data_IF_191102489210
#
_entry.id   IF_191102489210
#
_cell.length_a   1.000
_cell.length_b   1.000
_cell.length_c   1.000
_cell.angle_alpha   90.00
_cell.angle_beta   90.00
_cell.angle_gamma   90.00
#
_symmetry.space_group_name_H-M   'P 1'
#
loop_
_entity.id
_entity.type
_entity.pdbx_description
1 polymer ?
#
# COMPACT_ATOMS: atom_id res chain seq x y z
N UNK A 1 -43.92 -59.73 16.28
CA UNK A 1 -43.29 -60.04 14.49
C UNK A 1 -41.38 -59.61 15.19
N UNK A 2 -40.87 -60.89 15.01
CA UNK A 2 -40.23 -61.42 13.96
C UNK A 2 -39.06 -60.48 13.83
N UNK A 3 -37.63 -61.10 13.56
CA UNK A 3 -36.85 -62.08 13.65
C UNK A 3 -35.46 -61.96 13.26
N UNK A 4 -35.08 -61.81 13.93
CA UNK A 4 -33.29 -62.84 14.04
C UNK A 4 -32.55 -62.13 12.88
N UNK A 5 -31.32 -61.80 13.28
CA UNK A 5 -29.77 -61.95 13.62
C UNK A 5 -28.66 -61.24 12.83
N UNK A 6 -27.23 -61.34 12.93
CA UNK A 6 -26.36 -60.28 12.32
C UNK A 6 -25.36 -60.91 11.12
N UNK A 7 -24.59 -59.61 10.62
CA UNK A 7 -23.36 -60.55 9.97
C UNK A 7 -22.19 -60.00 10.66
N UNK A 8 -21.34 -60.56 10.51
CA UNK A 8 -19.72 -60.36 10.64
C UNK A 8 -18.88 -59.75 10.19
N UNK A 9 -17.55 -59.36 10.50
CA UNK A 9 -16.78 -58.93 10.09
C UNK A 9 -15.76 -58.49 8.92
N UNK A 10 -15.49 -57.96 8.54
CA UNK A 10 -13.76 -57.71 7.99
C UNK A 10 -12.77 -56.87 8.71
N UNK A 11 -12.12 -57.36 9.53
CA UNK A 11 -10.80 -57.01 9.79
C UNK A 11 -10.23 -56.63 9.00
N UNK A 12 -9.52 -55.31 8.33
CA UNK A 12 -8.54 -54.70 7.17
C UNK A 12 -7.23 -54.08 7.93
N UNK A 13 -6.43 -54.75 8.58
CA UNK A 13 -5.32 -54.36 9.44
C UNK A 13 -3.95 -54.16 8.36
N UNK A 14 -4.03 -52.74 8.26
CA UNK A 14 -3.07 -52.25 6.63
C UNK A 14 -1.91 -51.83 7.62
N UNK A 15 -0.42 -52.18 6.65
CA UNK A 15 0.50 -52.73 7.53
C UNK A 15 1.37 -51.35 8.83
N UNK A 16 1.98 -52.32 9.31
CA UNK A 16 3.01 -51.26 10.66
C UNK A 16 4.01 -50.88 9.27
N UNK A 17 4.22 -49.71 9.67
CA UNK A 17 5.84 -48.96 9.47
C UNK A 17 6.69 -49.31 9.93
N UNK A 18 7.85 -49.78 10.02
CA UNK A 18 8.65 -49.94 10.58
C UNK A 18 9.88 -49.14 11.29
N UNK A 19 9.43 -49.51 12.70
CA UNK A 19 10.71 -48.77 13.80
C UNK A 19 12.28 -48.63 13.46
N UNK A 20 12.77 -47.94 13.23
CA UNK A 20 13.97 -47.86 13.02
C UNK A 20 14.28 -47.81 14.23
N UNK A 21 15.29 -48.45 14.42
CA UNK A 21 16.54 -48.80 16.11
C UNK A 21 17.22 -47.88 15.27
N UNK A 22 17.46 -46.62 16.01
CA UNK A 22 18.45 -45.96 16.34
C UNK A 22 19.58 -46.55 17.09
N UNK A 23 21.03 -47.13 16.37
CA UNK A 23 21.97 -48.10 16.75
C UNK A 23 22.44 -46.40 17.51
N UNK A 24 22.63 -46.90 19.21
CA UNK A 24 24.03 -46.01 19.90
C UNK A 24 25.61 -46.35 19.41
N UNK A 25 26.15 -45.16 19.03
CA UNK A 25 27.70 -45.21 18.92
C UNK A 25 27.53 -43.88 19.73
N UNK A 26 28.19 -44.35 20.69
CA UNK A 26 28.56 -43.71 21.80
C UNK A 26 30.44 -43.15 20.59
N UNK A 27 30.15 -42.15 20.45
CA UNK A 27 31.77 -41.36 20.58
C UNK A 27 31.81 -40.10 21.37
N UNK A 28 32.49 -40.69 22.54
CA UNK A 28 33.14 -39.35 23.35
C UNK A 28 33.70 -38.48 22.57
N UNK A 29 33.73 -37.09 22.24
CA UNK A 29 34.19 -36.02 21.80
C UNK A 29 34.04 -35.17 23.14
N UNK A 30 35.16 -35.27 24.09
CA UNK A 30 35.03 -34.15 25.12
C UNK A 30 35.29 -32.84 24.09
N UNK A 31 34.64 -31.93 23.84
CA UNK A 31 34.55 -30.77 23.24
C UNK A 31 33.52 -30.05 24.23
N UNK A 32 33.74 -29.25 25.22
CA UNK A 32 33.28 -27.94 25.84
C UNK A 32 32.08 -27.39 24.91
N UNK A 33 31.12 -28.00 24.73
CA UNK A 33 29.93 -27.04 24.24
C UNK A 33 29.18 -26.79 25.75
N UNK A 34 29.08 -24.92 25.89
CA UNK A 34 28.71 -24.39 26.90
C UNK A 34 27.21 -24.80 25.81
N UNK A 35 26.56 -25.71 27.01
CA UNK A 35 24.81 -25.48 26.81
C UNK A 35 24.16 -24.28 27.00
N UNK A 36 24.27 -23.48 26.23
CA UNK A 36 23.39 -22.03 25.96
C UNK A 36 22.04 -22.58 26.20
N UNK A 37 21.88 -22.71 27.60
CA UNK A 37 20.81 -23.24 28.47
C UNK A 37 19.86 -21.55 27.55
N UNK A 38 19.06 -21.91 26.48
CA UNK A 38 17.99 -20.79 26.31
C UNK A 38 17.34 -20.19 27.00
N UNK A 39 17.56 -19.35 27.73
CA UNK A 39 16.80 -18.32 28.48
C UNK A 39 15.74 -18.18 28.04
N UNK A 40 14.58 -19.11 28.41
CA UNK A 40 13.12 -19.02 27.74
C UNK A 40 12.87 -17.58 27.91
N UNK A 41 12.64 -16.91 27.13
CA UNK A 41 12.49 -15.26 26.88
C UNK A 41 11.30 -14.98 27.70
N UNK A 42 10.99 -14.66 28.91
CA UNK A 42 10.00 -14.61 30.13
C UNK A 42 9.22 -13.78 29.59
N UNK A 43 8.17 -14.36 28.73
CA UNK A 43 6.94 -13.49 28.10
C UNK A 43 6.46 -12.17 29.12
N UNK A 44 6.61 -11.18 28.55
CA UNK A 44 6.03 -9.77 29.78
C UNK A 44 4.96 -9.01 28.65
N UNK A 45 3.59 -9.18 29.26
CA UNK A 45 2.49 -8.73 28.74
C UNK A 45 2.44 -7.47 28.48
N UNK A 46 2.74 -6.57 29.34
CA UNK A 46 2.78 -5.14 29.19
C UNK A 46 3.97 -4.62 28.66
N UNK A 47 4.68 -5.71 27.62
CA UNK A 47 5.23 -4.73 26.69
C UNK A 47 4.61 -5.50 25.57
N UNK A 48 3.45 -6.14 25.22
CA UNK A 48 2.87 -6.21 23.86
C UNK A 48 1.99 -5.19 23.10
N UNK A 49 2.50 -5.26 21.84
CA UNK A 49 2.08 -4.48 21.05
C UNK A 49 0.27 -3.85 21.14
N UNK A 50 -0.45 -5.06 21.61
CA UNK A 50 -1.75 -4.90 21.20
C UNK A 50 -1.99 -3.96 23.29
N UNK A 51 -1.05 -3.86 24.00
CA UNK A 51 -1.56 -3.17 25.12
C UNK A 51 -2.43 -1.85 25.27
N UNK A 52 -1.28 -0.97 24.13
CA UNK A 52 -1.71 0.49 23.46
C UNK A 52 -3.40 0.28 23.01
N UNK A 53 -3.43 -0.49 22.40
CA UNK A 53 -4.99 -0.39 21.85
C UNK A 53 -6.09 -0.86 22.79
N UNK A 54 -6.17 -1.80 24.19
CA UNK A 54 -6.73 -1.95 24.88
C UNK A 54 -6.82 -0.62 25.80
N UNK A 55 -6.12 -0.17 26.00
CA UNK A 55 -6.19 1.16 26.58
C UNK A 55 -6.47 2.38 25.63
N UNK A 56 -6.08 2.47 24.24
CA UNK A 56 -7.45 3.45 23.43
C UNK A 56 -8.66 3.06 23.35
N UNK A 57 -9.23 1.86 23.57
CA UNK A 57 -10.16 1.51 23.18
C UNK A 57 -11.35 1.92 24.98
N UNK A 58 -9.96 1.68 25.68
CA UNK A 58 -10.96 1.96 27.23
C UNK A 58 -10.95 3.27 27.19
N UNK A 59 -9.69 4.28 26.78
CA UNK A 59 -10.74 5.43 26.99
C UNK A 59 -11.43 5.90 26.02
N UNK A 60 -11.49 5.28 24.69
CA UNK A 60 -12.00 6.00 23.79
C UNK A 60 -13.68 5.98 24.19
N UNK A 61 -13.72 4.38 25.05
CA UNK A 61 -15.17 3.97 25.13
C UNK A 61 -16.02 4.95 26.49
N UNK A 62 -15.09 4.95 27.21
CA UNK A 62 -15.20 6.31 28.46
C UNK A 62 -15.77 7.50 28.08
N UNK A 63 -15.23 8.28 27.05
CA UNK A 63 -15.77 9.24 26.09
C UNK A 63 -16.79 9.03 25.82
N UNK A 64 -16.76 8.42 24.98
CA UNK A 64 -17.99 7.35 24.51
C UNK A 64 -19.16 7.54 25.12
N UNK A 65 -19.11 6.73 26.71
CA UNK A 65 -20.17 6.93 27.57
C UNK A 65 -20.36 8.17 28.14
N UNK A 66 -19.78 9.39 28.12
CA UNK A 66 -19.75 10.53 28.61
C UNK A 66 -20.72 10.88 27.51
N UNK A 67 -19.68 11.30 26.63
CA UNK A 67 -20.98 12.16 25.23
C UNK A 67 -22.13 11.54 25.31
N UNK A 68 -22.56 10.06 25.28
CA UNK A 68 -23.66 9.85 25.19
C UNK A 68 -25.11 10.14 26.60
N UNK A 69 -24.19 10.53 27.77
CA UNK A 69 -24.95 10.98 28.89
C UNK A 69 -25.12 12.20 28.83
N UNK A 70 -24.47 13.25 27.77
CA UNK A 70 -24.91 14.33 27.83
C UNK A 70 -25.24 15.01 26.92
N UNK A 71 -25.74 14.06 25.61
CA UNK A 71 -26.70 13.84 24.55
C UNK A 71 -28.04 14.20 24.97
N UNK A 72 -28.80 14.29 25.89
CA UNK A 72 -29.84 14.77 26.73
C UNK A 72 -30.11 16.11 26.79
N UNK A 73 -29.68 17.30 26.74
CA UNK A 73 -29.76 18.67 26.82
C UNK A 73 -29.36 19.61 25.29
N UNK A 74 -30.73 19.57 24.71
CA UNK A 74 -30.48 20.16 23.68
C UNK A 74 -30.89 21.89 24.28
N UNK A 75 -29.93 22.20 25.55
CA UNK A 75 -30.02 23.56 26.08
C UNK A 75 -29.73 25.03 24.71
N UNK A 76 -29.10 24.87 23.77
CA UNK A 76 -28.29 25.78 22.63
C UNK A 76 -28.48 25.95 21.72
N UNK A 77 -28.75 25.25 20.95
CA UNK A 77 -28.97 24.61 19.74
C UNK A 77 -29.82 23.73 19.18
N UNK A 78 -30.48 24.39 17.44
CA UNK A 78 -31.30 23.81 16.91
C UNK A 78 -31.06 22.41 16.56
N UNK A 79 -30.82 21.90 17.47
CA UNK A 79 -30.58 20.19 17.28
C UNK A 79 -31.17 19.02 17.55
N UNK A 80 -31.36 18.33 17.01
CA UNK A 80 -32.35 16.82 17.25
C UNK A 80 -32.12 16.05 18.27
N UNK A 81 -32.72 16.32 19.73
CA UNK A 81 -32.42 15.10 21.10
C UNK A 81 -32.29 13.88 20.65
N UNK A 82 -31.04 13.08 21.33
CA UNK A 82 -31.01 11.75 21.11
C UNK A 82 -31.75 11.13 21.66
N UNK A 83 -32.55 9.88 20.90
CA UNK A 83 -33.90 9.40 21.80
C UNK A 83 -33.62 8.55 23.06
N UNK A 84 -34.05 8.35 23.90
CA UNK A 84 -33.73 7.48 25.44
C UNK A 84 -32.71 6.35 24.72
N UNK A 85 -33.66 5.62 23.85
CA UNK A 85 -33.29 4.39 23.58
C UNK A 85 -31.73 4.27 22.81
N UNK A 86 -31.77 5.41 21.76
CA UNK A 86 -30.03 5.47 21.22
C UNK A 86 -29.42 5.95 22.16
N UNK A 87 -29.75 6.83 23.40
CA UNK A 87 -29.24 6.96 24.34
C UNK A 87 -28.51 5.88 24.99
N UNK A 88 -29.61 4.85 25.64
CA UNK A 88 -29.24 3.44 26.54
C UNK A 88 -28.55 2.32 25.53
N UNK A 89 -28.80 2.74 24.22
CA UNK A 89 -27.78 1.84 23.36
C UNK A 89 -26.40 2.10 23.27
N UNK A 90 -26.25 3.43 23.29
CA UNK A 90 -24.96 3.57 23.31
C UNK A 90 -24.24 4.01 24.52
N UNK A 91 -24.38 4.04 25.80
CA UNK A 91 -24.20 4.08 26.83
C UNK A 91 -23.66 2.07 26.97
N UNK A 92 -24.57 1.45 26.74
CA UNK A 92 -24.63 0.54 26.97
C UNK A 92 -23.06 -0.43 26.11
N UNK A 93 -23.18 -0.42 24.89
CA UNK A 93 -22.34 -0.76 23.94
C UNK A 93 -20.95 0.18 24.70
N UNK A 94 -20.89 1.00 25.15
CA UNK A 94 -19.30 1.69 25.34
C UNK A 94 -19.28 1.00 26.92
N UNK A 95 -20.10 1.03 28.01
CA UNK A 95 -19.36 0.72 28.82
C UNK A 95 -19.23 -0.81 28.96
N UNK A 96 -20.15 -1.72 28.59
CA UNK A 96 -19.53 -2.82 28.03
C UNK A 96 -17.92 -2.83 27.37
N UNK A 97 -17.83 -2.23 26.43
CA UNK A 97 -16.35 -2.05 26.35
C UNK A 97 -15.37 -1.40 27.13
N UNK A 98 -15.80 -0.18 27.78
CA UNK A 98 -14.41 -0.34 28.95
C UNK A 98 -14.59 -0.70 29.69
N UNK A 99 -15.82 -1.74 30.06
CA UNK A 99 -15.50 -2.87 31.07
C UNK A 99 -14.33 -4.17 30.68
N UNK A 100 -14.94 -4.67 29.29
CA UNK A 100 -13.94 -5.57 28.70
C UNK A 100 -12.48 -5.19 28.21
N UNK A 101 -12.30 -3.74 28.26
CA UNK A 101 -10.83 -3.51 27.70
C UNK A 101 -10.44 -2.98 28.75
N UNK A 102 -10.90 -2.85 30.06
CA UNK A 102 -10.20 -1.98 31.49
C UNK A 102 -9.60 -3.78 31.76
N UNK A 103 -10.28 -4.66 31.85
CA UNK A 103 -10.21 -5.90 32.46
C UNK A 103 -8.95 -6.39 31.66
N UNK A 104 -8.57 -5.85 30.34
CA UNK A 104 -7.66 -6.49 29.57
C UNK A 104 -6.55 -5.89 29.73
N UNK A 105 -6.50 -4.49 30.16
CA UNK A 105 -5.47 -3.46 30.80
C UNK A 105 -4.96 -4.09 31.72
N UNK A 106 -5.88 -3.96 32.54
CA UNK A 106 -5.08 -4.52 34.27
C UNK A 106 -4.58 -6.48 33.48
N UNK A 107 -4.84 -7.26 33.81
CA UNK A 107 -4.34 -8.19 32.40
C UNK A 107 -2.67 -7.31 32.48
N UNK A 108 -2.71 -7.07 31.23
CA UNK A 108 -1.50 -6.32 30.71
C UNK A 108 -0.62 -5.92 31.88
N UNK A 109 -1.11 -5.24 32.39
CA UNK A 109 -0.19 -4.65 33.61
C UNK A 109 -0.01 -5.65 34.92
N UNK A 110 -0.77 -6.34 35.26
CA UNK A 110 -0.33 -7.37 36.23
C UNK A 110 1.12 -8.42 35.99
N UNK A 111 2.29 -7.64 36.91
CA UNK A 111 3.20 -8.37 37.18
C UNK A 111 3.36 -9.28 37.78
N UNK A 112 2.51 -9.49 39.03
CA UNK A 112 2.64 -10.40 40.30
C UNK A 112 1.41 -10.99 40.86
N UNK A 113 0.31 -10.85 40.71
CA UNK A 113 -0.59 -12.06 40.97
C UNK A 113 -1.19 -13.02 40.28
N UNK A 114 -1.13 -12.82 39.03
CA UNK A 114 -1.84 -13.82 38.22
C UNK A 114 -0.85 -13.78 37.19
N UNK A 115 0.11 -13.33 37.17
CA UNK A 115 1.19 -13.31 35.67
C UNK A 115 0.91 -14.76 34.84
N UNK A 116 1.24 -16.05 35.70
CA UNK A 116 1.12 -17.34 34.93
C UNK A 116 0.00 -17.39 34.62
N UNK A 117 -0.92 -17.28 35.52
CA UNK A 117 -2.46 -17.83 34.54
C UNK A 117 -2.57 -16.86 33.12
N UNK A 118 -2.44 -15.31 33.40
CA UNK A 118 -2.27 -14.90 31.95
C UNK A 118 -1.73 -14.71 31.14
N UNK A 119 -0.18 -15.42 30.95
CA UNK A 119 0.43 -15.73 29.98
C UNK A 119 -0.08 -16.90 29.59
N UNK A 120 -1.08 -17.88 30.59
CA UNK A 120 -1.45 -18.84 29.79
C UNK A 120 -2.59 -18.61 28.97
N UNK A 121 -2.98 -17.70 29.00
CA UNK A 121 -4.62 -17.26 28.19
C UNK A 121 -4.19 -16.28 27.32
N UNK A 122 -3.07 -15.16 27.46
CA UNK A 122 -2.76 -14.21 26.49
C UNK A 122 -1.77 -14.59 25.82
N UNK A 123 -0.55 -15.12 25.97
CA UNK A 123 0.50 -14.90 26.11
C UNK A 123 0.28 -15.77 24.76
N UNK A 124 1.55 -15.64 23.74
CA UNK A 124 1.99 -15.82 22.13
C UNK A 124 1.24 -16.90 21.53
N UNK A 125 1.73 -18.34 22.57
CA UNK A 125 1.29 -19.49 22.06
C UNK A 125 0.15 -19.94 22.32
N UNK A 126 -0.68 -18.95 22.87
CA UNK A 126 -2.38 -19.42 23.27
C UNK A 126 -2.91 -18.73 22.42
N UNK A 127 -4.16 -19.19 21.64
CA UNK A 127 -4.42 -18.61 20.01
C UNK A 127 -5.90 -18.45 19.96
N UNK A 128 -6.59 -18.84 20.83
CA UNK A 128 -7.99 -18.64 20.59
C UNK A 128 -8.97 -17.75 21.35
N UNK A 129 -8.33 -18.01 22.93
CA UNK A 129 -9.39 -17.12 23.86
C UNK A 129 -9.41 -15.70 23.84
N UNK A 130 -8.37 -14.90 23.77
CA UNK A 130 -7.91 -13.52 23.28
C UNK A 130 -8.60 -12.93 21.92
N UNK A 131 -8.05 -13.77 21.13
CA UNK A 131 -8.50 -13.58 19.86
C UNK A 131 -10.04 -13.70 20.05
N UNK A 132 -10.81 -14.45 20.13
CA UNK A 132 -12.51 -14.60 20.55
C UNK A 132 -12.96 -13.42 21.16
N UNK A 133 -12.15 -12.26 21.75
CA UNK A 133 -12.50 -11.36 22.56
C UNK A 133 -12.18 -10.10 21.79
N UNK A 134 -11.23 -10.39 21.17
CA UNK A 134 -11.01 -9.20 20.17
C UNK A 134 -12.31 -9.25 18.57
N UNK A 135 -12.42 -10.77 17.96
CA UNK A 135 -13.62 -10.84 17.46
C UNK A 135 -15.05 -10.53 17.50
N UNK A 136 -15.25 -10.67 18.49
CA UNK A 136 -16.36 -10.24 19.97
C UNK A 136 -16.36 -8.76 19.32
N UNK A 137 -15.18 -7.72 20.21
CA UNK A 137 -15.27 -6.55 19.92
C UNK A 137 -15.58 -5.82 18.33
N UNK A 138 -14.43 -6.74 18.01
CA UNK A 138 -14.50 -6.15 16.36
C UNK A 138 -15.97 -6.32 15.64
N UNK A 139 -16.75 -6.92 15.94
CA UNK A 139 -18.48 -7.41 15.79
C UNK A 139 -19.04 -6.05 16.28
N UNK A 140 -19.16 -6.11 17.73
CA UNK A 140 -19.16 -5.21 18.40
C UNK A 140 -19.40 -3.75 17.92
N UNK A 141 -18.18 -3.06 17.71
CA UNK A 141 -18.23 -1.85 17.28
C UNK A 141 -18.44 -1.82 16.13
N UNK A 142 -18.37 -2.61 15.15
CA UNK A 142 -18.78 -2.91 13.81
C UNK A 142 -20.41 -2.32 13.83
N UNK A 143 -20.94 -3.07 14.78
CA UNK A 143 -22.53 -3.24 14.91
C UNK A 143 -22.42 -1.62 15.49
N UNK A 144 -21.92 -0.91 15.56
CA UNK A 144 -22.03 0.32 17.12
C UNK A 144 -21.70 1.48 15.90
N UNK A 145 -20.49 1.58 14.90
CA UNK A 145 -20.54 2.12 14.00
C UNK A 145 -21.72 2.63 13.57
N UNK A 146 -22.52 1.23 12.53
CA UNK A 146 -23.58 1.25 11.57
C UNK A 146 -24.48 1.98 12.18
N UNK A 147 -24.78 1.25 13.53
CA UNK A 147 -25.93 1.79 13.98
C UNK A 147 -25.96 3.25 15.15
N UNK A 148 -24.96 3.79 15.21
CA UNK A 148 -25.08 4.84 15.61
C UNK A 148 -24.51 6.71 15.57
N UNK A 149 -23.69 5.81 14.01
CA UNK A 149 -23.61 6.78 13.44
C UNK A 149 -24.39 6.80 11.67
N UNK A 150 -25.30 5.98 11.78
CA UNK A 150 -26.16 6.31 10.93
C UNK A 150 -26.96 7.56 10.68
N UNK A 151 -27.71 7.99 9.88
CA UNK A 151 -28.48 9.52 9.91
C UNK A 151 -29.47 9.49 11.21
N UNK A 152 -29.90 8.78 11.31
CA UNK A 152 -30.95 8.32 12.96
C UNK A 152 -30.15 7.93 13.77
N UNK A 153 -28.90 7.42 13.82
CA UNK A 153 -27.88 7.43 14.98
C UNK A 153 -27.21 8.49 15.89
N UNK A 154 -27.81 8.20 17.01
CA UNK A 154 -26.97 8.80 18.39
C UNK A 154 -26.16 9.98 18.14
N UNK A 155 -24.98 9.75 16.95
CA UNK A 155 -23.87 10.54 16.44
C UNK A 155 -24.18 10.94 14.68
N UNK A 156 -25.59 10.44 14.49
CA UNK A 156 -25.72 11.10 13.39
C UNK A 156 -26.16 12.99 13.02
N UNK A 157 -26.31 12.78 11.91
CA UNK A 157 -26.31 14.71 11.72
C UNK A 157 -27.66 14.89 12.56
N UNK A 158 -26.87 16.30 12.52
CA UNK A 158 -28.03 17.44 13.89
C UNK A 158 -28.13 17.34 14.98
N UNK A 159 -26.94 16.43 15.56
CA UNK A 159 -27.00 16.48 16.75
C UNK A 159 -25.80 16.68 17.74
N UNK A 160 -24.80 17.49 16.42
CA UNK A 160 -23.38 17.96 16.94
C UNK A 160 -22.86 17.15 18.27
N UNK A 161 -22.85 16.31 18.02
CA UNK A 161 -22.45 15.15 18.73
C UNK A 161 -20.84 14.34 18.51
N UNK A 162 -20.01 14.98 17.80
CA UNK A 162 -18.38 15.23 17.51
C UNK A 162 -17.46 13.86 17.80
N UNK A 163 -17.92 14.16 19.65
CA UNK A 163 -16.89 13.16 20.46
C UNK A 163 -17.65 11.84 20.54
N UNK A 164 -18.50 11.68 20.27
CA UNK A 164 -19.41 10.44 20.47
C UNK A 164 -19.41 9.59 18.86
N UNK A 165 -19.04 10.48 17.67
CA UNK A 165 -18.87 10.19 16.42
C UNK A 165 -17.38 9.79 16.59
N UNK A 166 -16.41 10.59 16.82
CA UNK A 166 -15.15 10.18 16.68
C UNK A 166 -14.76 9.18 17.47
N UNK A 167 -15.18 8.76 18.47
CA UNK A 167 -14.68 8.03 19.80
C UNK A 167 -15.08 6.34 19.33
N UNK A 168 -16.62 6.38 18.55
CA UNK A 168 -17.03 5.35 18.18
C UNK A 168 -16.18 4.99 17.24
N UNK A 169 -15.83 5.47 16.44
CA UNK A 169 -14.81 5.34 15.02
C UNK A 169 -13.19 4.92 15.60
N UNK A 170 -13.00 5.24 16.45
CA UNK A 170 -11.87 5.46 17.08
C UNK A 170 -11.47 3.97 17.75
N UNK A 171 -13.09 3.70 18.12
CA UNK A 171 -13.30 1.97 19.02
C UNK A 171 -12.89 1.06 18.18
N UNK A 172 -13.74 1.29 16.83
CA UNK A 172 -13.74 0.08 15.96
C UNK A 172 -12.61 -0.07 14.92
N UNK A 173 -11.62 1.19 14.47
CA UNK A 173 -10.38 1.22 13.49
C UNK A 173 -9.22 0.61 14.81
N UNK A 174 -9.51 0.62 16.05
CA UNK A 174 -8.25 0.31 17.27
C UNK A 174 -8.45 -1.23 17.17
N UNK A 175 -9.58 -1.55 17.28
CA UNK A 175 -10.10 -3.08 17.34
C UNK A 175 -9.36 -3.64 15.78
N UNK A 176 -9.04 -2.84 14.81
CA UNK A 176 -8.86 -3.14 14.20
C UNK A 176 -7.39 -3.73 13.76
N UNK A 177 -6.73 -2.79 14.40
CA UNK A 177 -5.86 -2.38 14.39
C UNK A 177 -4.76 -3.56 15.71
N UNK A 178 -5.98 -3.92 16.60
CA UNK A 178 -5.29 -4.88 17.47
C UNK A 178 -5.29 -6.50 16.68
N UNK A 179 -6.31 -6.37 16.24
CA UNK A 179 -6.31 -7.89 15.60
C UNK A 179 -5.62 -7.78 14.39
N UNK A 180 -5.04 -6.70 13.58
CA UNK A 180 -4.06 -6.93 13.04
C UNK A 180 -2.71 -7.62 13.89
N UNK A 181 -2.10 -6.73 14.57
CA UNK A 181 -1.47 -7.37 15.50
C UNK A 181 -1.21 -8.46 15.69
N UNK A 182 -2.99 -9.28 16.61
CA UNK A 182 -2.62 -10.22 16.85
C UNK A 182 -2.22 -11.97 15.66
N UNK A 183 -2.76 -11.03 14.24
CA UNK A 183 -2.43 -12.04 13.58
C UNK A 183 -0.79 -11.91 13.31
N UNK A 184 -0.33 -10.76 13.35
CA UNK A 184 1.70 -11.25 13.43
C UNK A 184 1.67 -12.04 14.05
N UNK A 185 1.51 -11.78 15.33
CA UNK A 185 1.64 -13.08 16.51
C UNK A 185 1.76 -14.42 16.02
N UNK A 186 0.69 -14.44 15.38
CA UNK A 186 0.56 -15.72 14.76
C UNK A 186 0.76 -16.34 13.34
N UNK A 187 2.01 -15.82 13.17
CA UNK A 187 2.88 -15.55 11.90
C UNK A 187 1.75 -15.56 10.52
N UNK A 188 0.60 -14.93 10.78
CA UNK A 188 -0.69 -14.72 9.61
C UNK A 188 -0.22 -14.37 8.90
N UNK A 189 -0.50 -13.73 7.82
CA UNK A 189 -0.79 -12.78 6.96
C UNK A 189 -1.33 -11.71 7.18
N UNK A 190 -0.94 -10.35 7.62
CA UNK A 190 -1.63 -9.33 8.14
C UNK A 190 -2.25 -8.66 6.70
N UNK A 191 -3.66 -7.72 7.54
CA UNK A 191 -4.21 -6.80 6.36
C UNK A 191 -3.34 -6.32 5.21
N UNK A 192 -2.08 -5.47 5.71
CA UNK A 192 -1.42 -5.04 5.01
C UNK A 192 -0.49 -5.51 4.53
N UNK A 193 -0.03 -6.62 4.66
CA UNK A 193 1.05 -7.76 3.74
C UNK A 193 0.25 -8.55 2.90
N UNK A 194 -1.32 -8.50 3.37
CA UNK A 194 -1.99 -8.69 1.81
C UNK A 194 -2.26 -7.84 0.84
N UNK A 195 -2.65 -6.22 1.33
CA UNK A 195 -3.44 -5.61 0.82
C UNK A 195 -1.16 -5.34 -0.49
N UNK A 196 -0.55 -4.57 0.34
CA UNK A 196 0.67 -4.59 -0.13
C UNK A 196 1.41 -5.75 -1.16
N UNK A 197 0.90 -7.37 -1.23
CA UNK A 197 1.52 -7.98 -1.54
C UNK A 197 1.24 -7.97 -2.91
N UNK A 198 -0.16 -7.17 -3.40
CA UNK A 198 -0.65 -6.66 -5.04
C UNK A 198 0.23 -5.92 -5.61
N UNK A 199 1.01 -6.96 -6.99
CA UNK A 199 1.51 -5.89 -7.86
C UNK A 199 0.51 -4.59 -8.57
N UNK A 200 0.94 -3.81 -9.27
CA UNK A 200 -0.03 -3.62 -10.33
C UNK A 200 -0.83 -2.25 -9.79
N UNK A 201 -0.46 -1.08 -8.54
CA UNK A 201 -1.13 -0.47 -7.80
C UNK A 201 -2.70 -1.12 -7.33
N UNK A 202 -2.91 -2.11 -7.65
CA UNK A 202 -4.15 -2.99 -7.09
C UNK A 202 -4.66 -2.49 -5.52
N UNK A 203 -3.54 -2.32 -4.39
CA UNK A 203 -4.08 -1.47 -3.66
C UNK A 203 -4.84 -0.41 -3.48
N UNK A 204 -4.87 0.55 -4.25
CA UNK A 204 -5.31 1.87 -4.48
C UNK A 204 -6.35 1.22 -5.02
N UNK A 205 -6.72 0.66 -6.01
CA UNK A 205 -8.20 0.27 -6.44
C UNK A 205 -8.85 -0.90 -5.38
N UNK A 206 -8.21 -1.29 -4.37
CA UNK A 206 -8.87 -2.14 -3.21
C UNK A 206 -9.09 -0.67 -2.46
N UNK A 207 -8.22 0.11 -2.07
CA UNK A 207 -8.97 1.45 -1.20
C UNK A 207 -10.03 2.46 -1.84
N UNK A 208 -10.11 2.69 -3.28
CA UNK A 208 -10.92 3.15 -3.77
C UNK A 208 -12.58 2.44 -3.64
N UNK A 209 -12.27 1.28 -3.96
CA UNK A 209 -13.48 0.42 -3.94
C UNK A 209 -14.12 0.54 -2.86
N UNK A 210 -13.15 -0.02 -1.44
CA UNK A 210 -14.06 -0.09 -0.25
C UNK A 210 -14.53 1.56 -0.24
N UNK A 211 -13.86 2.34 0.21
CA UNK A 211 -13.99 3.98 0.24
C UNK A 211 -15.64 4.17 -0.20
N UNK A 212 -15.34 3.91 -1.96
CA UNK A 212 -16.94 4.00 -2.76
C UNK A 212 -17.66 3.07 -2.26
N UNK A 213 -17.70 1.71 -1.68
CA UNK A 213 -18.70 1.13 -1.65
C UNK A 213 -19.20 1.82 0.06
N UNK A 214 -18.49 2.30 0.71
CA UNK A 214 -19.54 2.82 2.11
C UNK A 214 -19.83 4.27 1.79
N UNK A 215 -18.88 5.26 1.02
CA UNK A 215 -19.90 6.41 0.68
C UNK A 215 -20.93 6.18 0.14
N UNK A 216 -21.13 5.43 -1.18
CA UNK A 216 -22.44 4.86 -1.75
C UNK A 216 -23.44 3.95 -0.56
N UNK A 217 -22.86 3.46 0.23
CA UNK A 217 -24.09 2.78 1.33
C UNK A 217 -24.64 4.30 2.39
N UNK A 218 -23.80 4.96 2.43
CA UNK A 218 -24.37 6.23 3.77
C UNK A 218 -25.12 7.28 2.35
N UNK A 219 -24.77 7.44 1.37
CA UNK A 219 -25.87 7.87 0.11
C UNK A 219 -27.27 7.26 0.28
N UNK A 220 -27.03 6.16 -0.11
CA UNK A 220 -28.36 5.36 -0.12
C UNK A 220 -28.93 5.00 1.04
N UNK A 221 -28.18 5.12 2.43
CA UNK A 221 -29.20 5.06 3.33
C UNK A 221 -29.78 6.68 4.16
N UNK A 222 -29.12 7.60 3.38
CA UNK A 222 -29.22 8.80 3.89
C UNK A 222 -30.50 9.23 2.63
N UNK A 223 -31.10 9.02 1.42
CA UNK A 223 -31.56 9.04 0.54
C UNK A 223 -32.90 7.82 1.14
N UNK A 224 -32.92 6.86 1.14
CA UNK A 224 -34.17 6.19 2.30
C UNK A 224 -34.67 6.66 3.03
N UNK A 225 -33.71 7.54 4.13
CA UNK A 225 -34.24 8.13 5.02
C UNK A 225 -34.46 9.28 4.50
N UNK A 226 -34.29 10.16 3.96
CA UNK A 226 -35.07 11.84 4.00
C UNK A 226 -35.81 11.78 2.76
N UNK A 227 -36.50 10.95 1.95
CA UNK A 227 -37.30 10.91 1.05
C UNK A 227 -38.62 10.08 1.30
N UNK A 228 -38.27 8.82 1.75
CA UNK A 228 -39.15 8.02 2.31
C UNK A 228 -39.86 8.27 3.43
N UNK A 229 -39.83 9.01 4.30
CA UNK A 229 -39.75 9.07 5.44
C UNK A 229 -40.14 10.68 5.79
N UNK A 230 -40.08 11.40 4.69
CA UNK A 230 -40.60 12.99 4.90
C UNK A 230 -41.41 13.51 5.92
N UNK A 231 -42.65 12.67 6.08
CA UNK A 231 -43.51 13.01 6.96
C UNK A 231 -43.92 12.62 8.34
N UNK A 232 -42.58 11.79 8.64
CA UNK A 232 -42.06 10.93 10.29
C UNK A 232 -41.21 12.11 10.85
N UNK A 233 -40.65 12.99 9.91
CA UNK A 233 -39.20 13.69 10.23
C UNK A 233 -39.65 14.76 11.23
N UNK A 234 -38.98 15.12 12.33
CA UNK A 234 -39.33 16.84 12.84
C UNK A 234 -39.65 18.03 11.89
N UNK A 235 -40.40 18.74 12.25
CA UNK A 235 -40.51 19.92 10.96
C UNK A 235 -38.85 20.36 10.96
N UNK A 236 -37.84 20.84 12.61
CA UNK A 236 -36.72 21.28 12.22
C UNK A 236 -35.67 20.98 11.20
N UNK A 237 -35.89 19.13 11.37
CA UNK A 237 -35.01 18.72 10.01
C UNK A 237 -35.84 18.59 8.99
N UNK A 238 -37.27 18.53 8.31
CA UNK A 238 -37.79 18.33 7.85
C UNK A 238 -37.55 20.34 6.78
N UNK A 239 -37.14 21.16 7.28
CA UNK A 239 -37.23 22.66 6.90
C UNK A 239 -35.22 22.26 6.63
N UNK A 240 -34.99 22.10 7.68
CA UNK A 240 -32.98 21.85 7.17
C UNK A 240 -32.90 21.16 6.07
N UNK A 241 -33.81 19.91 5.18
CA UNK A 241 -33.03 18.82 4.29
C UNK A 241 -34.12 19.45 3.07
N UNK A 242 -35.23 20.36 3.13
CA UNK A 242 -36.01 20.73 2.10
C UNK A 242 -34.77 21.65 1.03
N UNK A 243 -34.27 22.28 1.61
CA UNK A 243 -33.30 22.94 1.08
C UNK A 243 -32.07 22.45 0.18
N UNK A 244 -31.61 21.01 0.34
CA UNK A 244 -30.72 20.24 -0.43
C UNK A 244 -31.21 20.37 -1.60
N UNK A 245 -31.19 20.50 -3.09
CA UNK A 245 -31.40 19.56 -4.13
C UNK A 245 -31.24 18.36 -4.31
N UNK A 246 -32.37 18.40 -4.92
CA UNK A 246 -32.22 16.75 -5.32
C UNK A 246 -31.16 16.28 -6.21
N UNK A 247 -30.52 17.63 -7.36
CA UNK A 247 -29.60 17.14 -8.14
C UNK A 247 -28.43 16.83 -7.48
N UNK A 248 -27.53 17.32 -6.79
CA UNK A 248 -26.89 17.08 -5.63
C UNK A 248 -26.69 15.20 -5.11
N UNK A 249 -27.83 15.35 -4.54
CA UNK A 249 -27.91 13.49 -4.79
C UNK A 249 -27.79 12.71 -5.65
N UNK A 250 -28.67 12.89 -6.40
CA UNK A 250 -28.59 12.63 -8.21
C UNK A 250 -26.95 12.45 -8.10
N UNK A 251 -26.46 13.26 -8.11
CA UNK A 251 -25.03 13.93 -8.60
C UNK A 251 -24.00 12.21 -7.76
N UNK A 252 -24.21 12.37 -6.62
CA UNK A 252 -23.82 11.49 -5.67
C UNK A 252 -23.43 10.29 -5.42
N UNK A 253 -24.46 9.64 -6.22
CA UNK A 253 -25.09 8.27 -6.28
C UNK A 253 -24.19 8.00 -7.58
N UNK A 254 -24.80 8.79 -8.74
CA UNK A 254 -23.83 8.76 -9.87
C UNK A 254 -22.41 8.60 -10.19
N UNK A 255 -21.82 9.53 -9.45
CA UNK A 255 -20.11 9.40 -9.28
C UNK A 255 -19.39 8.32 -8.49
N UNK A 256 -20.61 7.94 -6.99
CA UNK A 256 -20.25 6.77 -6.36
C UNK A 256 -20.30 5.85 -7.37
N UNK A 257 -21.47 5.33 -7.93
CA UNK A 257 -21.71 4.32 -9.11
C UNK A 257 -20.50 3.95 -9.84
N UNK A 258 -20.55 5.37 -10.63
CA UNK A 258 -19.18 5.91 -11.58
C UNK A 258 -18.10 4.85 -11.07
N UNK A 259 -17.85 5.24 -9.65
CA UNK A 259 -16.12 5.12 -9.43
C UNK A 259 -16.22 3.49 -8.86
N UNK A 260 -17.86 2.75 -8.18
CA UNK A 260 -17.42 1.35 -8.06
C UNK A 260 -17.43 0.24 -9.13
N UNK A 261 -17.90 0.99 -10.19
CA UNK A 261 -17.87 -0.04 -11.56
C UNK A 261 -16.41 -0.57 -12.19
N UNK A 262 -15.50 0.57 -12.44
CA UNK A 262 -14.30 0.37 -12.93
C UNK A 262 -13.34 -0.06 -11.73
N UNK A 263 -13.51 0.30 -10.42
CA UNK A 263 -12.76 -0.04 -9.22
C UNK A 263 -12.86 -1.84 -9.29
N UNK A 264 -14.47 -2.22 -8.87
CA UNK A 264 -14.39 -3.49 -9.19
C UNK A 264 -14.08 -4.26 -10.41
N UNK A 265 -14.56 -3.36 -11.74
CA UNK A 265 -13.24 -4.52 -12.80
C UNK A 265 -11.62 -4.30 -12.63
N UNK A 266 -11.18 -3.90 -11.73
CA UNK A 266 -9.54 -3.36 -12.38
C UNK A 266 -9.38 -4.59 -11.01
N UNK A 267 -10.13 -4.64 -9.68
CA UNK A 267 -10.02 -5.47 -8.79
C UNK A 267 -10.21 -6.59 -9.05
N UNK A 268 -11.26 -7.17 -9.96
CA UNK A 268 -10.90 -8.18 -10.63
C UNK A 268 -10.21 -8.75 -11.65
N UNK A 269 -9.57 -7.68 -12.23
CA UNK A 269 -8.49 -8.02 -13.20
C UNK A 269 -7.09 -8.56 -12.58
N UNK A 270 -7.15 -8.00 -11.30
CA UNK A 270 -6.08 -7.65 -10.99
C UNK A 270 -6.11 -9.36 -9.54
N UNK A 271 -7.11 -9.68 -9.52
CA UNK A 271 -7.66 -11.08 -8.90
C UNK A 271 -6.86 -12.13 -9.91
N UNK A 272 -7.62 -12.08 -10.90
CA UNK A 272 -7.13 -13.28 -11.83
C UNK A 272 -5.84 -12.83 -12.51
N UNK A 273 -5.30 -11.81 -12.66
CA UNK A 273 -3.66 -11.81 -13.18
C UNK A 273 -2.94 -12.60 -12.04
N UNK A 274 -2.97 -12.43 -10.86
CA UNK A 274 -2.36 -12.41 -9.59
C UNK A 274 -2.37 -14.92 -9.60
N UNK A 275 -3.26 -14.95 -10.64
CA UNK A 275 -3.42 -16.42 -10.61
C UNK A 275 -2.85 -16.95 -12.22
N UNK A 276 -2.42 -15.83 -13.08
CA UNK A 276 -2.13 -16.11 -14.26
C UNK A 276 -0.82 -15.36 -14.95
N UNK A 277 0.20 -15.06 -13.63
CA UNK A 277 1.40 -14.65 -13.94
C UNK A 277 1.56 -13.83 -15.81
N UNK A 278 0.53 -13.02 -16.07
CA UNK A 278 0.16 -12.61 -17.06
C UNK A 278 0.53 -11.03 -16.94
N UNK A 279 1.40 -10.54 -17.98
CA UNK A 279 2.08 -9.24 -18.20
C UNK A 279 1.13 -8.17 -18.48
N UNK A 280 0.83 -7.13 -17.33
CA UNK A 280 0.04 -5.56 -17.95
C UNK A 280 0.17 -5.63 -18.97
N UNK A 281 -1.14 -5.13 -20.09
CA UNK A 281 -1.12 -4.69 -21.04
C UNK A 281 -0.82 -3.16 -21.31
N UNK A 282 -0.16 -2.58 -22.52
CA UNK A 282 -0.44 -1.21 -23.21
C UNK A 282 -1.73 -0.61 -22.61
N UNK A 283 -2.85 -1.26 -23.30
CA UNK A 283 -4.11 -0.95 -23.69
C UNK A 283 -4.57 -0.68 -22.01
N UNK A 284 -4.62 -1.75 -21.18
CA UNK A 284 -5.05 -1.48 -20.10
C UNK A 284 -4.38 -0.43 -19.02
N UNK A 285 -3.22 -0.60 -19.35
CA UNK A 285 -2.48 0.62 -18.90
C UNK A 285 -2.94 2.07 -19.09
N UNK A 286 -3.20 2.49 -20.38
CA UNK A 286 -4.05 3.33 -20.97
C UNK A 286 -5.55 3.46 -20.17
N UNK A 287 -6.30 2.18 -20.23
CA UNK A 287 -7.36 2.19 -19.64
C UNK A 287 -7.72 2.93 -18.10
N UNK A 288 -6.77 1.95 -17.32
CA UNK A 288 -6.47 2.62 -16.14
C UNK A 288 -5.90 4.15 -15.65
N UNK A 289 -5.18 4.68 -16.59
CA UNK A 289 -4.93 6.07 -16.17
C UNK A 289 -6.05 7.17 -16.91
N UNK A 290 -6.91 6.53 -18.14
CA UNK A 290 -7.90 7.45 -18.53
C UNK A 290 -8.82 7.04 -17.37
N UNK A 291 -8.93 6.15 -16.79
CA UNK A 291 -10.63 6.22 -15.56
C UNK A 291 -9.60 6.73 -14.31
N UNK A 292 -8.50 6.52 -14.03
CA UNK A 292 -7.88 7.36 -12.51
C UNK A 292 -8.32 8.95 -12.92
N UNK A 293 -7.92 9.53 -14.16
CA UNK A 293 -8.06 10.54 -14.63
C UNK A 293 -9.51 11.50 -14.31
N UNK A 294 -10.32 10.16 -15.17
CA UNK A 294 -12.09 11.04 -14.93
C UNK A 294 -12.25 11.09 -13.51
N UNK A 295 -11.99 10.24 -12.97
CA UNK A 295 -12.02 9.80 -11.47
C UNK A 295 -11.85 10.69 -10.31
N UNK A 296 -10.97 11.15 -10.89
CA UNK A 296 -9.82 12.81 -10.26
C UNK A 296 -10.70 13.80 -10.64
N UNK A 297 -11.55 13.73 -12.30
CA UNK A 297 -12.14 15.33 -12.61
C UNK A 297 -13.18 14.97 -12.01
N UNK A 298 -13.46 14.08 -11.86
CA UNK A 298 -15.34 13.71 -11.03
C UNK A 298 -15.42 14.16 -9.76
N UNK A 299 -14.31 13.72 -8.65
CA UNK A 299 -14.39 13.69 -7.31
C UNK A 299 -13.99 14.96 -7.08
N UNK A 300 -13.02 15.70 -7.28
CA UNK A 300 -12.79 16.99 -6.87
C UNK A 300 -13.88 18.14 -7.20
N UNK A 301 -14.62 17.97 -8.05
CA UNK A 301 -15.96 19.14 -7.96
C UNK A 301 -16.68 18.71 -6.71
N UNK A 302 -17.13 17.14 -7.36
CA UNK A 302 -17.94 16.31 -6.15
C UNK A 302 -17.70 16.81 -4.63
N UNK A 303 -16.33 16.89 -3.85
CA UNK A 303 -16.35 17.31 -3.10
C UNK A 303 -16.43 18.61 -2.35
N UNK A 304 -15.76 19.44 -3.62
CA UNK A 304 -16.00 20.74 -3.37
C UNK A 304 -17.62 20.79 -2.95
N UNK A 305 -18.83 20.88 -4.25
CA UNK A 305 -19.82 20.98 -4.18
C UNK A 305 -20.58 20.63 -2.83
N UNK A 306 -20.37 19.27 -2.34
CA UNK A 306 -21.15 18.64 -1.66
C UNK A 306 -20.85 18.79 0.00
N UNK A 307 -19.21 19.27 0.12
CA UNK A 307 -18.59 19.80 1.33
C UNK A 307 -18.94 20.83 1.61
N UNK A 308 -18.81 21.91 0.51
CA UNK A 308 -19.40 23.40 1.17
C UNK A 308 -20.51 23.50 1.89
N UNK A 309 -20.48 24.38 3.06
CA UNK A 309 -21.73 25.37 3.78
C UNK A 309 -22.91 24.87 2.80
N UNK A 310 -23.89 24.51 3.36
CA UNK A 310 -25.00 24.30 2.68
C UNK A 310 -25.25 22.64 1.50
N UNK A 311 -23.80 22.49 1.35
CA UNK A 311 -23.74 21.46 0.65
C UNK A 311 -24.23 19.84 1.18
N UNK A 312 -24.28 18.84 0.51
CA UNK A 312 -25.45 17.81 1.23
C UNK A 312 -24.75 17.10 1.98
N UNK A 313 -22.89 16.82 1.44
CA UNK A 313 -22.54 15.80 2.32
C UNK A 313 -21.87 16.47 3.66
N UNK A 314 -22.07 18.26 3.82
CA UNK A 314 -21.71 18.69 5.18
C UNK A 314 -21.97 18.44 6.41
N UNK A 315 -23.47 18.47 5.87
CA UNK A 315 -24.10 18.07 7.31
C UNK A 315 -24.01 16.20 7.82
N UNK A 316 -23.89 15.51 7.19
CA UNK A 316 -23.39 13.97 7.50
C UNK A 316 -22.01 13.87 7.80
N UNK A 317 -21.64 13.69 8.87
CA UNK A 317 -20.32 13.38 9.13
C UNK A 317 -19.96 12.11 8.62
N UNK A 318 -20.80 10.64 8.02
CA UNK A 318 -20.64 10.39 7.83
C UNK A 318 -20.31 10.40 5.93
N UNK A 319 -21.38 11.29 5.48
CA UNK A 319 -21.24 11.07 3.86
C UNK A 319 -19.88 12.49 3.96
N UNK A 320 -19.93 12.83 4.55
CA UNK A 320 -18.02 13.97 4.77
C UNK A 320 -17.47 13.28 4.38
N UNK A 321 -16.75 12.75 5.52
CA UNK A 321 -15.66 11.85 5.94
C UNK A 321 -15.33 10.70 5.11
N UNK A 322 -16.39 10.05 4.66
CA UNK A 322 -16.54 8.71 3.30
C UNK A 322 -16.20 9.83 2.23
N UNK A 323 -16.66 10.97 1.66
CA UNK A 323 -16.08 11.57 0.54
C UNK A 323 -15.00 12.38 0.45
N UNK A 324 -14.61 13.00 1.54
CA UNK A 324 -12.90 13.37 1.74
C UNK A 324 -12.23 12.15 1.27
N UNK A 325 -12.68 10.82 1.92
CA UNK A 325 -11.77 9.36 1.91
C UNK A 325 -11.56 9.07 0.73
N UNK A 326 -12.88 8.85 -0.16
CA UNK A 326 -12.99 8.43 -1.08
C UNK A 326 -11.99 9.39 -2.36
N UNK A 327 -12.27 10.41 -2.07
CA UNK A 327 -11.31 11.45 -2.54
C UNK A 327 -10.05 11.63 -2.63
N UNK A 328 -9.86 11.55 -1.24
CA UNK A 328 -7.83 11.22 -1.68
C UNK A 328 -7.48 10.05 -1.70
N UNK A 329 -7.74 9.13 -2.31
CA UNK A 329 -7.45 7.75 -2.46
C UNK A 329 -7.55 7.26 -3.54
N UNK A 330 -8.62 8.25 -4.43
CA UNK A 330 -8.66 8.27 -5.87
C UNK A 330 -7.54 9.20 -6.28
N UNK A 331 -7.36 10.76 -5.76
CA UNK A 331 -5.70 11.67 -5.99
C UNK A 331 -4.66 11.15 -5.77
N UNK A 332 -4.43 10.08 -4.31
CA UNK A 332 -3.21 9.66 -4.06
C UNK A 332 -2.60 8.27 -5.68
N UNK A 333 -4.17 7.04 -5.70
CA UNK A 333 -3.85 6.34 -6.65
C UNK A 333 -3.84 7.03 -8.14
N UNK A 334 -4.15 8.38 -8.83
CA UNK A 334 -3.94 8.47 -9.52
C UNK A 334 -2.60 9.91 -9.63
N UNK A 335 -1.79 10.19 -8.56
CA UNK A 335 -0.45 10.39 -8.42
C UNK A 335 0.71 9.40 -8.67
N UNK A 336 0.20 8.49 -7.63
CA UNK A 336 0.74 7.33 -7.82
C UNK A 336 1.20 6.72 -9.23
N UNK A 337 -0.18 6.58 -10.02
CA UNK A 337 0.07 6.88 -11.53
C UNK A 337 1.39 7.25 -12.15
N UNK A 338 0.65 8.45 -12.00
CA UNK A 338 1.75 9.53 -12.89
C UNK A 338 3.15 9.53 -12.08
N UNK A 339 3.32 9.06 -11.49
CA UNK A 339 4.82 8.92 -10.81
C UNK A 339 5.35 7.50 -11.44
N UNK A 340 4.74 6.60 -11.05
CA UNK A 340 4.85 5.23 -11.84
C UNK A 340 5.12 5.49 -13.48
N UNK A 341 3.94 6.40 -14.42
CA UNK A 341 4.33 6.40 -15.60
C UNK A 341 5.47 7.04 -15.91
N UNK A 342 6.18 8.17 -15.33
CA UNK A 342 7.41 8.69 -15.42
C UNK A 342 8.39 7.85 -15.31
N UNK A 343 8.44 6.80 -14.18
CA UNK A 343 9.43 5.99 -14.58
C UNK A 343 9.42 4.95 -15.52
N UNK A 344 8.65 4.50 -15.92
CA UNK A 344 8.72 3.65 -17.03
C UNK A 344 9.08 4.49 -18.41
N UNK A 345 8.61 6.01 -18.50
CA UNK A 345 9.22 6.09 -19.42
C UNK A 345 10.42 6.44 -19.30
N UNK A 346 11.37 7.22 -18.28
CA UNK A 346 12.53 7.07 -17.86
C UNK A 346 13.43 5.92 -17.85
N UNK A 347 12.69 5.07 -17.85
CA UNK A 347 13.84 3.03 -18.20
C UNK A 347 13.18 3.14 -19.73
N UNK A 348 12.10 3.62 -20.27
CA UNK A 348 12.20 3.38 -22.00
C UNK A 348 13.39 4.51 -22.28
N UNK A 349 13.53 5.56 -22.04
CA UNK A 349 14.29 6.23 -22.93
C UNK A 349 16.12 5.93 -22.65
N UNK A 350 16.45 5.61 -20.66
CA UNK A 350 17.72 5.02 -21.25
C UNK A 350 17.88 3.75 -21.62
N UNK A 351 16.82 2.85 -21.81
CA UNK A 351 16.76 1.67 -22.78
C UNK A 351 17.17 1.71 -24.42
N UNK A 352 16.48 3.08 -24.76
CA UNK A 352 16.70 3.67 -26.39
C UNK A 352 18.21 4.64 -26.02
N UNK A 353 18.39 4.86 -25.52
CA UNK A 353 19.84 5.61 -25.58
C UNK A 353 21.13 4.25 -25.19
N UNK A 354 20.61 3.30 -24.58
CA UNK A 354 21.60 2.04 -24.65
C UNK A 354 21.91 1.68 -25.93
N UNK A 355 20.85 1.29 -26.47
CA UNK A 355 20.38 1.05 -28.22
C UNK A 355 21.11 1.49 -29.29
N UNK A 356 20.72 3.48 -28.74
CA UNK A 356 21.57 4.19 -29.85
C UNK A 356 23.50 4.24 -29.76
N UNK A 357 23.45 3.97 -28.57
CA UNK A 357 24.77 3.83 -28.48
C UNK A 357 25.27 2.49 -28.80
N UNK A 358 24.96 1.50 -28.77
CA UNK A 358 25.36 0.46 -29.23
C UNK A 358 25.32 0.10 -30.38
N UNK A 359 24.36 1.15 -31.26
CA UNK A 359 24.64 0.94 -32.47
C UNK A 359 25.14 1.58 -33.38
N UNK A 360 25.64 2.82 -32.45
CA UNK A 360 26.95 4.28 -33.04
C UNK A 360 28.05 3.50 -32.57
N UNK A 361 28.60 2.47 -31.83
CA UNK A 361 29.64 1.48 -31.48
C UNK A 361 29.55 0.82 -32.76
N UNK A 362 29.04 -0.20 -33.17
CA UNK A 362 29.05 -0.91 -34.40
C UNK A 362 29.31 0.02 -36.00
N UNK A 363 28.67 0.65 -35.99
CA UNK A 363 28.89 1.69 -36.94
C UNK A 363 29.99 2.29 -37.41
N UNK A 364 30.65 2.78 -35.83
CA UNK A 364 31.80 3.07 -36.27
C UNK A 364 33.47 1.82 -36.17
N UNK A 365 32.59 0.40 -35.63
CA UNK A 365 33.81 -0.73 -35.82
C UNK A 365 33.56 -0.87 -37.70
N UNK A 366 32.17 -0.80 -37.68
CA UNK A 366 32.19 -1.45 -39.72
C UNK A 366 33.09 -0.21 -40.47
N UNK A 367 32.75 1.29 -39.95
CA UNK A 367 33.71 2.22 -40.54
C UNK A 367 35.02 1.96 -40.51
N UNK A 368 35.51 1.86 -39.30
CA UNK A 368 36.97 1.61 -39.07
C UNK A 368 37.08 0.24 -39.91
N UNK A 369 36.54 -1.00 -40.05
CA UNK A 369 37.07 -2.10 -41.27
C UNK A 369 36.98 -1.55 -42.47
N UNK A 370 36.02 -0.87 -43.09
CA UNK A 370 36.30 -0.57 -44.25
C UNK A 370 37.73 0.27 -44.71
N UNK A 371 37.75 1.52 -43.85
CA UNK A 371 38.95 2.15 -43.80
C UNK A 371 40.40 1.27 -43.76
N UNK A 372 40.59 0.05 -43.23
CA UNK A 372 41.55 -0.37 -43.22
C UNK A 372 41.31 -1.60 -44.39
N UNK A 373 40.01 -1.92 -45.04
CA UNK A 373 40.23 -2.26 -45.84
C UNK A 373 40.54 -1.89 -47.98
N UNK A 374 39.89 -0.29 -47.52
CA UNK A 374 40.45 0.18 -48.51
C UNK A 374 42.34 1.55 -48.64
N UNK A 375 42.45 0.88 -47.57
CA UNK A 375 44.27 1.14 -47.76
C UNK A 375 44.58 -0.03 -48.06
N UNK A 376 44.89 -0.07 -49.41
CA UNK A 376 45.26 -0.83 -50.49
C UNK A 376 46.91 -1.70 -50.11
N UNK A 377 46.32 -2.81 -50.55
CA UNK A 377 48.00 -4.00 -50.09
C UNK A 377 48.87 -3.41 -51.42
N UNK A 378 48.80 -2.36 -51.73
CA UNK A 378 49.78 -2.22 -53.33
C UNK A 378 50.73 -1.03 -52.82
N UNK A 379 51.11 -1.06 -51.61
CA UNK A 379 52.31 -0.44 -51.59
C UNK A 379 53.88 -1.51 -50.73
N UNK A 380 53.92 -2.32 -52.18
CA UNK A 380 55.39 -3.03 -52.39
C UNK A 380 56.48 -3.39 -51.87
N UNK A 381 56.53 -4.70 -51.43
CA UNK A 381 57.75 -5.69 -51.64
C UNK A 381 59.08 -4.37 -51.56
N UNK A 382 59.96 -4.82 -50.72
CA UNK A 382 61.92 -4.77 -50.56
C UNK A 382 62.25 -4.06 -49.66
N UNK A 383 62.24 -4.12 -48.35
CA UNK A 383 63.72 -4.28 -47.71
C UNK A 383 64.11 -5.37 -46.52
N UNK A 384 64.93 -6.09 -46.74
CA UNK A 384 65.50 -7.08 -45.66
C UNK A 384 66.85 -5.87 -44.94
N UNK A 385 65.74 -5.68 -43.80
CA UNK A 385 67.36 -5.55 -42.74
C UNK A 385 67.20 -6.29 -41.61
N UNK A 386 67.69 -6.69 -41.03
CA UNK A 386 67.91 -7.58 -39.15
C UNK A 386 68.24 -6.02 -38.75
N UNK A 387 68.03 -5.31 -38.31
CA UNK A 387 68.84 -5.00 -36.91
C UNK A 387 68.64 -5.29 -35.80
N UNK A 388 69.29 -6.60 -35.18
CA UNK A 388 69.63 -6.79 -33.67
C UNK A 388 69.64 -5.25 -32.85
N UNK A 389 68.32 -5.25 -31.71
CA UNK A 389 69.16 -4.40 -30.72
C UNK A 389 68.33 -5.49 -29.80
N UNK A 390 69.09 -6.04 -28.84
CA UNK A 390 69.22 -6.06 -27.52
C UNK A 390 68.83 -4.88 -26.68
N UNK A 391 67.45 -5.22 -25.99
CA UNK A 391 67.70 -5.02 -24.97
C UNK A 391 66.66 -5.74 -23.46
N UNK A 392 67.33 -6.30 -22.81
CA UNK A 392 66.81 -6.08 -21.40
C UNK A 392 66.03 -5.46 -20.72
N UNK A 393 64.50 -5.73 -20.59
CA UNK A 393 65.02 -5.35 -19.16
C UNK A 393 63.43 -5.58 -18.31
N UNK A 394 63.82 -6.04 -17.43
CA UNK A 394 63.02 -6.80 -15.92
C UNK A 394 62.13 -5.55 -16.05
N UNK A 395 60.46 -6.54 -15.34
CA UNK A 395 59.67 -5.67 -14.39
C UNK A 395 58.84 -6.12 -14.04
N UNK A 396 59.17 -7.07 -12.92
CA UNK A 396 58.13 -7.36 -11.77
C UNK A 396 56.48 -7.30 -12.29
N UNK A 397 55.74 -8.37 -12.38
CA UNK A 397 54.46 -9.31 -12.38
C UNK A 397 53.93 -8.60 -10.58
N UNK A 398 52.90 -7.41 -10.59
CA UNK A 398 52.61 -6.97 -8.92
C UNK A 398 50.82 -7.23 -9.75
N UNK A 399 50.17 -8.12 -9.36
CA UNK A 399 48.83 -8.78 -9.53
C UNK A 399 48.46 -7.93 -8.05
N UNK A 400 47.68 -6.85 -8.20
CA UNK A 400 46.71 -6.15 -7.13
C UNK A 400 45.26 -7.02 -6.95
N UNK A 401 45.67 -7.99 -5.59
CA UNK A 401 44.72 -8.59 -4.94
C UNK A 401 43.41 -7.78 -4.94
N UNK A 402 42.03 -7.81 -5.54
CA UNK A 402 40.99 -7.26 -4.87
C UNK A 402 40.85 -7.18 -3.61
N UNK A 403 40.88 -7.12 -2.74
CA UNK A 403 40.05 -7.16 -0.90
C UNK A 403 38.46 -6.60 -1.72
N UNK A 404 37.44 -7.69 -1.23
CA UNK A 404 36.31 -6.91 -1.05
C UNK A 404 36.01 -6.52 -0.23
N UNK A 405 36.23 -4.95 -0.07
CA UNK A 405 35.19 -4.22 0.95
C UNK A 405 33.70 -4.09 0.84
N UNK A 406 33.32 -4.35 1.99
CA UNK A 406 32.18 -4.17 1.94
C UNK A 406 31.64 -2.79 2.37
N UNK A 407 31.05 -2.04 1.51
CA UNK A 407 30.45 -0.46 1.83
C UNK A 407 29.24 -0.70 1.98
N UNK A 408 29.13 -0.14 3.81
CA UNK A 408 27.06 0.30 3.85
C UNK A 408 27.65 1.89 3.53
N UNK A 409 26.41 1.86 2.33
CA UNK A 409 26.13 3.50 2.49
C UNK A 409 24.89 3.73 3.72
N UNK A 410 25.33 4.75 4.40
CA UNK A 410 24.06 4.94 4.68
C UNK A 410 23.36 6.65 4.34
N UNK A 411 22.63 6.97 4.30
CA UNK A 411 21.87 7.87 3.80
C UNK A 411 22.36 9.15 4.42
N UNK A 412 22.84 9.91 3.70
CA UNK A 412 22.92 11.22 4.31
C UNK A 412 22.35 12.44 2.77
N UNK A 413 21.65 13.62 3.01
CA UNK A 413 21.11 14.18 2.33
C UNK A 413 22.26 15.32 1.60
N UNK A 414 21.93 16.29 0.66
CA UNK A 414 22.54 17.26 -0.25
C UNK A 414 21.71 17.53 -1.23
N UNK A 415 20.58 18.63 -1.07
CA UNK A 415 20.86 20.19 -0.85
C UNK A 415 21.39 20.17 -2.44
N UNK A 416 21.48 21.24 -2.82
CA UNK A 416 21.53 22.00 -4.07
C UNK A 416 23.16 22.12 -4.37
N UNK A 417 23.41 22.01 -5.65
CA UNK A 417 24.67 22.95 -6.17
C UNK A 417 24.51 23.20 -7.83
N UNK A 418 24.94 24.26 -8.00
CA UNK A 418 24.59 24.98 -9.23
C UNK A 418 25.96 24.66 -10.20
N UNK A 419 25.86 24.00 -10.97
CA UNK A 419 26.32 23.92 -12.05
C UNK A 419 27.29 24.70 -13.16
N UNK A 420 28.45 25.58 -12.38
CA UNK A 420 29.19 26.48 -12.51
C UNK A 420 29.68 26.08 -14.25
N UNK A 421 29.62 26.44 -15.05
CA UNK A 421 30.00 26.24 -16.94
C UNK A 421 31.91 26.28 -16.54
N UNK A 422 32.43 25.23 -16.49
CA UNK A 422 34.07 25.38 -16.81
C UNK A 422 34.17 25.88 -18.22
N UNK A 423 35.26 26.93 -18.71
CA UNK A 423 35.81 27.00 -19.68
C UNK A 423 36.59 25.91 -19.89
N UNK A 424 36.15 25.53 -21.67
CA UNK A 424 36.99 24.30 -22.51
C UNK A 424 38.41 24.95 -22.87
N UNK A 425 39.53 25.10 -22.02
CA UNK A 425 40.66 25.93 -22.82
C UNK A 425 41.47 24.69 -24.26
N UNK A 426 41.58 25.33 -25.22
CA UNK A 426 41.95 24.86 -26.36
C UNK A 426 43.08 24.25 -26.18
N UNK A 427 43.74 23.56 -25.77
CA UNK A 427 45.56 23.31 -26.47
C UNK A 427 45.53 23.40 -28.02
N UNK A 428 46.32 24.31 -27.99
CA UNK A 428 46.13 24.51 -29.68
C UNK A 428 47.66 23.52 -29.68
N UNK A 429 48.10 22.31 -30.11
CA UNK A 429 48.89 21.33 -30.86
C UNK A 429 48.89 21.62 -32.20
N UNK A 430 50.03 22.42 -32.74
CA UNK A 430 50.22 22.36 -33.85
C UNK A 430 51.02 21.49 -34.65
N UNK A 431 50.61 21.36 -35.92
CA UNK A 431 51.27 20.69 -36.93
C UNK A 431 50.48 18.84 -37.36
N UNK A 432 49.59 19.28 -37.52
CA UNK A 432 48.65 18.35 -38.83
C UNK A 432 47.85 19.50 -40.07
N UNK A 433 48.29 19.15 -41.37
CA UNK A 433 47.57 19.57 -41.93
C UNK A 433 46.23 18.88 -42.41
N UNK A 434 45.30 18.33 -41.32
CA UNK A 434 43.85 17.66 -41.32
C UNK A 434 43.08 18.76 -42.35
N UNK A 435 42.73 18.45 -43.28
CA UNK A 435 41.81 18.36 -44.27
C UNK A 435 40.61 19.14 -44.26
N UNK A 436 40.65 20.62 -44.00
CA UNK A 436 39.38 21.76 -43.53
C UNK A 436 38.57 21.36 -43.97
N UNK A 437 38.08 20.12 -45.10
CA UNK A 437 36.57 20.12 -45.89
C UNK A 437 36.44 18.53 -44.96
N UNK A 438 37.39 17.55 -44.59
CA UNK A 438 36.64 16.48 -43.75
C UNK A 438 36.36 16.64 -42.45
N UNK A 439 36.43 17.42 -41.83
CA UNK A 439 36.22 18.04 -41.07
C UNK A 439 34.88 18.72 -40.78
N UNK A 440 34.73 19.71 -41.90
CA UNK A 440 33.48 20.61 -42.41
C UNK A 440 32.04 18.89 -42.78
N UNK A 441 32.40 18.08 -43.24
CA UNK A 441 31.71 17.20 -44.08
C UNK A 441 31.47 16.24 -43.02
N UNK A 442 32.53 16.23 -41.76
CA UNK A 442 32.00 15.25 -40.64
C UNK A 442 30.94 16.14 -39.65
N UNK A 443 31.08 17.64 -39.44
CA UNK A 443 30.27 18.31 -38.90
C UNK A 443 28.94 18.39 -39.82
N UNK A 444 28.48 18.16 -40.61
CA UNK A 444 27.58 18.31 -41.64
C UNK A 444 27.24 16.72 -41.09
N UNK A 445 27.76 15.94 -41.28
CA UNK A 445 26.83 14.80 -41.28
C UNK A 445 26.17 14.20 -39.98
N UNK A 446 27.14 14.68 -38.57
CA UNK A 446 26.80 14.69 -37.33
C UNK A 446 25.47 15.76 -37.48
N UNK A 447 25.59 16.64 -38.20
CA UNK A 447 23.92 17.54 -37.94
C UNK A 447 23.02 17.50 -38.44
N UNK A 448 23.33 16.61 -39.46
CA UNK A 448 22.22 16.03 -40.21
C UNK A 448 21.73 14.62 -39.81
N UNK A 449 22.70 13.91 -39.07
CA UNK A 449 21.85 12.62 -38.37
C UNK A 449 21.04 13.16 -36.96
N UNK A 450 21.60 13.97 -36.39
CA UNK A 450 20.91 14.59 -35.37
C UNK A 450 19.53 15.42 -35.19
N UNK A 451 19.49 16.05 -36.73
CA UNK A 451 18.25 16.35 -36.94
C UNK A 451 16.98 15.15 -37.58
N UNK A 452 17.89 13.94 -38.69
CA UNK A 452 17.13 12.79 -38.65
C UNK A 452 16.57 12.07 -37.48
N UNK A 453 17.20 12.45 -36.19
CA UNK A 453 17.32 11.87 -35.22
C UNK A 453 15.66 12.23 -34.72
N UNK A 454 16.06 13.73 -34.26
CA UNK A 454 14.94 14.48 -33.76
C UNK A 454 13.70 14.06 -34.29
N UNK A 455 13.60 14.49 -35.70
CA UNK A 455 12.62 14.07 -36.72
C UNK A 455 11.77 12.68 -36.14
N UNK A 456 12.64 11.22 -36.30
CA UNK A 456 11.84 10.62 -35.97
C UNK A 456 11.44 10.54 -34.33
N UNK A 457 12.11 11.02 -33.48
CA UNK A 457 11.56 11.34 -32.21
C UNK A 457 10.23 12.12 -31.99
N UNK A 458 9.73 13.05 -32.89
CA UNK A 458 8.35 13.47 -33.05
C UNK A 458 7.40 12.81 -33.50
N UNK A 459 8.11 12.18 -34.55
CA UNK A 459 7.15 10.85 -35.42
C UNK A 459 6.64 9.60 -34.31
N UNK A 460 7.17 9.74 -33.36
CA UNK A 460 7.04 8.79 -31.85
C UNK A 460 6.31 9.68 -30.91
N UNK A 461 6.38 10.91 -30.94
CA UNK A 461 5.64 11.32 -29.69
C UNK A 461 4.01 12.11 -30.53
N UNK A 462 3.99 12.21 -31.79
CA UNK A 462 2.50 12.08 -31.90
C UNK A 462 2.08 10.56 -32.06
#
# INVERSE_FOLDING_TARGET
MSTKTPTNASTNKGPKKPTKSSRKRKKQNESGDEVATETEEVVKLYKSPRFNGYLTISLASIINYHSAEGSTDPIEVRLVPASDLQQAYAKTVSLVSAIITGVLVVIHIDRWFLRSFWIKFFGPSKRYFELGIILFLLLWWFLAVIIQTSFRGIAGDGKAQYNLYYSTWVCLLTTVGILERKMVDFDLPTIRSFVTSWPYRAPGWISIFFFSFFTMFWYVDLFANTFNQRDTLPDNLRLYWEDIPKSQYLWLLFISSFTLLPCAIFVFLEIVRESSEDVKGSLETIAEGFFLALLTCGWIPSVIIVTTPGGFASQLGNAYFWTWGTTICVLDTFLWFIHDSRGNVQRALMEKEKEYKQHQEKVLKESQQKHVEVVDPDITSASDEPLQSEFDDSSDEHVPKKTKGRIFFAESDAEDDDVERMPIEREDDGNGNIDSDSVEHERRLQEANRKAYFNSLDDILE
#
